data_IF_824542252798
#
_entry.id   IF_824542252798
#
_cell.length_a   1.000
_cell.length_b   1.000
_cell.length_c   1.000
_cell.angle_alpha   90.00
_cell.angle_beta   90.00
_cell.angle_gamma   90.00
#
_symmetry.space_group_name_H-M   'P 1'
#
loop_
_entity.id
_entity.type
_entity.pdbx_description
1 polymer ?
#
# COMPACT_ATOMS: atom_id res chain seq x y z
N UNK A 1 -52.89 11.87 -78.02
CA UNK A 1 -52.01 10.52 -77.24
C UNK A 1 -51.02 11.98 -77.13
N UNK A 2 -50.71 12.86 -77.61
CA UNK A 2 -49.51 13.20 -75.88
C UNK A 2 -49.72 14.29 -75.69
N UNK A 3 -51.10 15.01 -75.15
CA UNK A 3 -51.10 15.99 -74.52
C UNK A 3 -51.88 14.78 -72.99
N UNK A 4 -52.35 13.94 -73.27
CA UNK A 4 -52.88 13.36 -72.30
C UNK A 4 -51.55 13.37 -70.78
N UNK A 5 -50.44 12.47 -71.86
CA UNK A 5 -49.37 12.78 -70.75
C UNK A 5 -49.04 13.70 -70.10
N UNK A 6 -48.99 14.89 -70.43
CA UNK A 6 -48.61 16.21 -70.18
C UNK A 6 -49.55 16.51 -69.03
N UNK A 7 -50.84 16.41 -69.08
CA UNK A 7 -51.75 16.41 -68.11
C UNK A 7 -51.85 15.81 -66.89
N UNK A 8 -51.08 14.16 -66.82
CA UNK A 8 -51.14 13.51 -65.84
C UNK A 8 -49.77 14.21 -65.16
N UNK A 9 -49.20 14.20 -65.87
CA UNK A 9 -47.31 14.76 -65.21
C UNK A 9 -47.64 16.16 -64.13
N UNK A 10 -48.61 17.27 -64.36
CA UNK A 10 -48.43 18.07 -64.08
C UNK A 10 -49.64 17.71 -63.13
N UNK A 11 -50.59 16.79 -62.96
CA UNK A 11 -52.04 16.30 -61.47
C UNK A 11 -50.32 15.76 -60.50
N UNK A 12 -49.50 15.07 -60.81
CA UNK A 12 -48.98 14.49 -60.49
C UNK A 12 -47.69 15.39 -59.68
N UNK A 13 -47.68 16.81 -59.76
CA UNK A 13 -46.35 17.55 -59.12
C UNK A 13 -47.56 18.52 -58.00
N UNK A 14 -48.63 18.36 -57.57
CA UNK A 14 -49.66 19.14 -57.14
C UNK A 14 -50.05 18.42 -55.81
N UNK A 15 -48.98 17.42 -55.53
CA UNK A 15 -49.87 16.47 -54.63
C UNK A 15 -48.66 16.59 -53.49
N UNK A 16 -47.57 17.11 -53.45
CA UNK A 16 -46.87 17.15 -52.41
C UNK A 16 -47.25 18.00 -51.31
N UNK A 17 -47.29 17.40 -50.25
CA UNK A 17 -47.86 17.58 -49.04
C UNK A 17 -46.78 18.83 -47.96
N UNK A 18 -47.14 20.03 -47.85
CA UNK A 18 -46.72 21.07 -47.47
C UNK A 18 -46.28 20.95 -46.22
N UNK A 19 -45.19 20.36 -45.20
CA UNK A 19 -44.83 19.69 -44.06
C UNK A 19 -44.49 20.91 -43.18
N UNK A 20 -45.92 20.98 -42.62
CA UNK A 20 -46.60 22.24 -41.52
C UNK A 20 -45.91 21.81 -40.53
N UNK A 21 -44.71 22.73 -39.69
CA UNK A 21 -44.30 21.96 -38.32
C UNK A 21 -45.22 22.10 -36.93
N UNK A 22 -45.35 20.84 -37.27
CA UNK A 22 -46.59 20.18 -35.74
C UNK A 22 -45.25 20.10 -34.51
N UNK A 23 -45.36 21.19 -33.68
CA UNK A 23 -44.88 20.89 -32.31
C UNK A 23 -45.93 19.95 -31.33
N UNK A 24 -45.68 19.14 -32.01
CA UNK A 24 -46.26 17.68 -30.71
C UNK A 24 -45.78 17.22 -29.83
N UNK A 25 -46.24 18.24 -28.58
CA UNK A 25 -45.65 17.15 -27.44
C UNK A 25 -45.97 15.76 -27.22
N UNK A 26 -45.08 15.29 -28.08
CA UNK A 26 -45.65 13.49 -27.75
C UNK A 26 -44.68 12.69 -27.42
N UNK A 27 -44.83 11.40 -27.19
CA UNK A 27 -44.28 10.39 -26.81
C UNK A 27 -42.22 10.56 -26.57
N UNK A 28 -41.70 11.60 -26.71
CA UNK A 28 -40.39 11.52 -26.55
C UNK A 28 -39.74 11.82 -24.83
N UNK A 29 -40.99 12.87 -24.67
CA UNK A 29 -40.50 13.39 -23.35
C UNK A 29 -40.68 12.45 -22.34
N UNK A 30 -41.24 11.21 -22.14
CA UNK A 30 -41.26 10.44 -21.36
C UNK A 30 -39.73 9.44 -22.07
N UNK A 31 -39.46 9.43 -22.78
CA UNK A 31 -37.85 8.61 -23.44
C UNK A 31 -37.11 9.87 -22.74
N UNK A 32 -37.29 10.65 -22.61
CA UNK A 32 -36.02 12.08 -22.33
C UNK A 32 -35.84 11.36 -21.07
N UNK A 33 -36.95 11.49 -20.06
CA UNK A 33 -37.05 11.30 -18.33
C UNK A 33 -36.30 10.02 -18.39
N UNK A 34 -36.37 8.94 -18.55
CA UNK A 34 -36.18 7.65 -18.59
C UNK A 34 -34.80 7.44 -18.94
N UNK A 35 -34.43 8.56 -19.71
CA UNK A 35 -32.58 8.53 -20.32
C UNK A 35 -31.91 8.90 -19.09
N UNK A 36 -32.52 10.23 -18.60
CA UNK A 36 -32.18 11.10 -17.86
C UNK A 36 -31.65 10.52 -16.06
N UNK A 37 -33.00 9.41 -15.90
CA UNK A 37 -32.68 8.52 -14.69
C UNK A 37 -31.93 7.12 -14.90
N UNK A 38 -31.78 7.24 -16.27
CA UNK A 38 -30.68 5.92 -16.83
C UNK A 38 -29.09 6.26 -16.68
N UNK A 39 -29.38 7.26 -16.74
CA UNK A 39 -27.84 8.11 -16.88
C UNK A 39 -27.54 8.75 -15.66
N UNK A 40 -28.38 9.07 -14.79
CA UNK A 40 -28.21 9.30 -12.96
C UNK A 40 -27.49 7.94 -12.47
N UNK A 41 -28.45 6.72 -12.72
CA UNK A 41 -28.01 5.63 -11.98
C UNK A 41 -26.54 5.42 -12.29
N UNK A 42 -26.62 4.74 -13.78
CA UNK A 42 -24.52 4.96 -14.13
C UNK A 42 -23.78 5.73 -14.07
N UNK A 43 -24.17 7.04 -13.60
CA UNK A 43 -23.01 8.12 -12.87
C UNK A 43 -22.84 7.81 -11.53
N UNK A 44 -23.99 7.20 -10.78
CA UNK A 44 -23.87 6.54 -9.73
C UNK A 44 -23.14 5.68 -9.19
N UNK A 45 -23.51 4.33 -10.05
CA UNK A 45 -22.57 2.98 -10.35
C UNK A 45 -21.52 3.70 -10.69
N UNK A 46 -20.83 4.35 -11.56
CA UNK A 46 -19.60 4.87 -12.19
C UNK A 46 -18.86 6.00 -11.26
N UNK A 47 -19.15 5.91 -10.11
CA UNK A 47 -18.92 7.27 -8.58
C UNK A 47 -18.39 5.69 -7.42
N UNK A 48 -19.37 4.86 -7.67
CA UNK A 48 -19.35 3.77 -6.56
C UNK A 48 -18.14 3.08 -6.97
N UNK A 49 -17.76 2.79 -8.02
CA UNK A 49 -16.71 1.78 -8.70
C UNK A 49 -15.13 2.72 -8.51
N UNK A 50 -15.08 3.90 -8.82
CA UNK A 50 -14.21 5.04 -8.74
C UNK A 50 -13.88 5.15 -6.97
N UNK A 51 -14.30 5.00 -6.08
CA UNK A 51 -14.39 5.34 -4.69
C UNK A 51 -13.77 3.86 -4.38
N UNK A 52 -14.78 2.69 -4.76
CA UNK A 52 -13.86 1.40 -4.76
C UNK A 52 -13.04 0.74 -5.22
N UNK A 53 -12.32 1.13 -6.15
CA UNK A 53 -11.11 1.21 -6.71
C UNK A 53 -9.83 1.85 -5.60
N UNK A 54 -10.08 3.19 -5.18
CA UNK A 54 -9.49 4.14 -4.18
C UNK A 54 -9.22 3.23 -3.16
N UNK A 55 -10.17 2.27 -2.54
CA UNK A 55 -10.10 1.68 -1.46
C UNK A 55 -9.06 0.66 -1.57
N UNK A 56 -9.70 -0.06 -2.52
CA UNK A 56 -8.57 -1.23 -2.84
C UNK A 56 -7.69 -1.39 -3.01
N UNK A 57 -6.89 -0.15 -3.43
CA UNK A 57 -5.75 0.78 -3.92
C UNK A 57 -5.17 0.53 -2.14
N UNK A 58 -5.48 2.34 -1.09
CA UNK A 58 -5.56 2.27 -0.01
C UNK A 58 -5.15 0.82 1.20
N UNK A 59 -6.35 -0.10 0.60
CA UNK A 59 -6.05 -1.55 1.37
C UNK A 59 -4.79 -2.69 1.22
N UNK A 60 -4.53 -2.43 -0.50
CA UNK A 60 -3.46 -3.27 -0.99
C UNK A 60 -2.21 -2.26 -0.45
N UNK A 61 -1.94 -1.15 -0.10
CA UNK A 61 -0.88 -0.39 0.25
C UNK A 61 -0.80 -0.59 2.18
N UNK A 62 -1.96 -0.94 2.59
CA UNK A 62 -1.91 -0.93 4.19
C UNK A 62 -1.27 -2.60 4.40
N UNK A 63 -1.77 -3.98 3.75
CA UNK A 63 -1.61 -4.62 3.96
C UNK A 63 -0.32 -4.82 3.47
N UNK A 64 0.84 -4.38 2.20
CA UNK A 64 1.88 -4.49 1.80
C UNK A 64 2.61 -3.68 3.30
N UNK A 65 2.19 -2.79 3.54
CA UNK A 65 3.27 -2.24 4.79
C UNK A 65 3.22 -3.24 5.92
N UNK A 66 1.80 -3.56 6.56
CA UNK A 66 1.98 -4.82 7.64
C UNK A 66 2.83 -5.88 7.36
N UNK A 67 2.49 -6.72 6.34
CA UNK A 67 2.97 -7.87 5.51
C UNK A 67 5.13 -7.62 5.99
N UNK A 68 5.23 -6.06 5.62
CA UNK A 68 6.74 -5.67 5.83
C UNK A 68 6.82 -6.02 6.94
N UNK A 69 6.67 -5.27 7.75
CA UNK A 69 6.66 -5.13 9.13
C UNK A 69 6.46 -6.19 10.00
N UNK A 70 5.87 -7.13 9.70
CA UNK A 70 5.49 -8.89 10.17
C UNK A 70 6.58 -9.77 10.17
N UNK A 71 7.09 -9.04 8.48
CA UNK A 71 7.86 -9.99 7.80
C UNK A 71 9.36 -9.55 9.11
N UNK A 72 9.89 -8.27 9.23
CA UNK A 72 11.04 -7.87 10.22
C UNK A 72 10.64 -8.35 11.32
N UNK A 73 9.65 -8.43 11.85
CA UNK A 73 9.11 -9.05 13.76
C UNK A 73 10.07 -10.31 13.54
N UNK A 74 9.30 -11.40 12.59
CA UNK A 74 9.36 -12.52 12.13
C UNK A 74 10.94 -12.93 12.35
N UNK A 75 12.19 -12.03 11.31
CA UNK A 75 13.76 -12.25 11.25
C UNK A 75 13.95 -12.08 12.57
N UNK A 76 13.59 -11.27 13.28
CA UNK A 76 13.95 -10.58 14.47
C UNK A 76 13.82 -12.03 15.48
N UNK A 77 12.20 -12.04 15.49
CA UNK A 77 12.35 -13.08 16.41
C UNK A 77 12.95 -14.57 16.25
N UNK A 78 13.47 -14.77 14.95
CA UNK A 78 13.93 -15.65 14.37
C UNK A 78 15.50 -16.06 14.94
N UNK A 79 15.58 -14.72 14.57
CA UNK A 79 16.73 -14.49 14.93
C UNK A 79 17.72 -14.88 16.53
N UNK A 80 16.73 -13.90 17.59
CA UNK A 80 16.50 -13.66 18.77
C UNK A 80 16.26 -15.17 19.09
N UNK A 81 15.45 -15.75 18.52
CA UNK A 81 15.29 -17.33 18.73
C UNK A 81 16.72 -18.36 18.67
N UNK A 82 17.00 -17.84 17.66
CA UNK A 82 18.75 -18.65 17.10
C UNK A 82 19.75 -18.68 18.35
N UNK A 83 19.45 -17.39 18.58
CA UNK A 83 20.64 -16.90 19.56
C UNK A 83 20.46 -16.30 21.28
N UNK A 84 20.92 -17.19 21.54
CA UNK A 84 20.74 -17.57 23.01
C UNK A 84 21.46 -16.19 23.91
N UNK A 85 22.81 -15.85 23.31
CA UNK A 85 23.76 -14.99 24.50
C UNK A 85 24.40 -14.07 23.22
N UNK A 86 23.73 -12.90 23.29
CA UNK A 86 23.85 -11.52 22.56
C UNK A 86 24.47 -10.99 23.07
N UNK A 87 25.87 -10.04 22.34
CA UNK A 87 26.80 -8.83 22.81
C UNK A 87 26.10 -7.50 22.55
N UNK A 88 25.73 -6.62 23.70
CA UNK A 88 25.34 -5.41 23.81
C UNK A 88 26.14 -4.47 23.78
N UNK A 89 25.81 -3.38 22.65
CA UNK A 89 27.01 -2.19 22.94
C UNK A 89 26.18 -1.15 23.20
N UNK A 90 24.84 -1.23 23.59
CA UNK A 90 24.25 -0.04 24.27
C UNK A 90 22.56 -0.57 24.53
N UNK A 91 21.99 0.17 25.34
CA UNK A 91 20.24 -0.19 25.61
C UNK A 91 19.98 1.50 25.61
N UNK A 92 18.93 1.53 24.86
CA UNK A 92 18.18 3.03 24.52
C UNK A 92 16.58 3.43 24.57
N UNK A 93 16.12 4.27 25.35
CA UNK A 93 15.07 4.41 25.47
C UNK A 93 14.11 5.14 24.23
N UNK A 94 15.05 5.97 23.13
CA UNK A 94 15.11 6.43 22.31
C UNK A 94 15.81 5.62 20.67
N UNK A 95 14.36 5.09 19.93
CA UNK A 95 14.87 4.52 18.61
C UNK A 95 15.93 4.86 17.93
N UNK A 96 16.03 6.58 17.68
CA UNK A 96 17.25 7.15 16.81
C UNK A 96 18.34 7.44 17.53
N UNK A 97 18.47 6.87 18.85
CA UNK A 97 20.20 6.59 19.63
C UNK A 97 20.36 5.60 19.20
N UNK A 98 19.25 4.54 19.37
CA UNK A 98 20.14 3.18 18.77
C UNK A 98 19.95 2.54 17.28
N UNK A 99 19.30 3.45 16.81
CA UNK A 99 20.02 3.64 14.81
C UNK A 99 21.16 4.08 15.13
N UNK A 100 21.42 5.58 16.03
CA UNK A 100 22.96 6.10 15.37
C UNK A 100 23.84 5.34 15.92
N UNK A 101 23.56 4.16 17.07
CA UNK A 101 24.61 3.43 17.87
C UNK A 101 24.92 2.56 16.79
N UNK A 102 23.59 1.74 16.08
CA UNK A 102 23.74 0.80 15.40
C UNK A 102 24.77 1.33 14.12
N UNK A 103 24.32 2.26 13.28
CA UNK A 103 25.62 3.12 12.18
C UNK A 103 26.44 2.86 12.41
N UNK A 104 27.01 3.13 13.71
CA UNK A 104 28.51 3.79 14.50
C UNK A 104 29.54 2.46 14.16
N UNK A 105 28.84 1.47 14.72
CA UNK A 105 28.66 0.13 14.16
C UNK A 105 29.18 -0.57 12.82
N UNK A 106 28.20 -0.22 12.08
CA UNK A 106 27.91 -0.37 10.91
C UNK A 106 28.88 -0.18 10.41
N UNK A 107 29.70 1.18 10.42
CA UNK A 107 30.78 1.32 9.76
C UNK A 107 32.09 1.02 10.04
N UNK A 108 32.10 0.52 11.32
CA UNK A 108 33.44 -0.48 11.68
C UNK A 108 33.51 -1.63 10.98
N UNK A 109 32.22 -1.94 10.03
CA UNK A 109 32.43 -3.33 9.56
C UNK A 109 31.92 -4.52 10.62
N UNK A 110 30.56 -3.72 11.14
CA UNK A 110 29.76 -5.25 12.04
C UNK A 110 29.13 -5.03 11.41
N UNK A 111 27.71 -6.25 11.59
CA UNK A 111 26.39 -5.42 11.50
C UNK A 111 25.34 -5.95 12.49
N UNK A 112 25.01 -4.38 13.16
CA UNK A 112 24.26 -4.50 14.32
C UNK A 112 22.77 -4.54 13.96
N UNK A 113 22.08 -5.23 15.24
CA UNK A 113 20.61 -5.70 15.12
C UNK A 113 20.24 -5.07 16.35
N UNK A 114 19.40 -4.26 15.99
CA UNK A 114 18.43 -3.50 17.46
C UNK A 114 17.25 -4.67 17.85
N UNK A 115 17.02 -4.78 18.95
CA UNK A 115 16.37 -6.10 19.69
C UNK A 115 15.36 -5.21 20.52
N UNK A 116 13.98 -5.41 20.56
CA UNK A 116 13.73 -5.35 21.85
C UNK A 116 14.22 -6.24 23.28
N UNK A 117 14.62 -5.28 24.85
CA UNK A 117 14.30 -6.42 25.55
C UNK A 117 12.77 -7.01 26.25
N UNK A 118 12.59 -8.21 26.52
CA UNK A 118 11.35 -8.42 26.63
C UNK A 118 10.45 -7.41 27.91
N UNK A 119 11.13 -6.58 28.51
CA UNK A 119 10.25 -5.35 29.16
C UNK A 119 10.06 -4.27 28.43
N UNK A 120 10.20 -4.11 26.86
CA UNK A 120 9.87 -3.21 26.26
C UNK A 120 10.18 -1.70 26.06
N UNK A 121 11.17 -1.45 27.34
CA UNK A 121 11.45 -0.02 27.71
C UNK A 121 12.38 0.36 26.99
N UNK A 122 13.80 -0.41 26.63
CA UNK A 122 14.89 -0.09 26.09
C UNK A 122 15.01 -1.25 24.29
N UNK A 123 15.55 -0.27 23.57
CA UNK A 123 16.09 -0.91 22.46
C UNK A 123 17.27 -0.93 22.93
N UNK A 124 18.05 -2.63 22.81
CA UNK A 124 19.17 -3.35 23.07
C UNK A 124 20.01 -3.13 21.38
N UNK A 125 21.20 -2.71 20.98
CA UNK A 125 21.89 -2.94 20.09
C UNK A 125 23.34 -4.30 20.35
N UNK A 126 22.73 -5.12 19.66
CA UNK A 126 23.49 -6.69 19.17
C UNK A 126 24.07 -5.78 17.89
N UNK A 127 25.83 -6.83 18.90
CA UNK A 127 26.80 -5.95 17.62
C UNK A 127 26.76 -7.94 16.83
N UNK A 128 27.33 -8.75 17.98
CA UNK A 128 27.25 -10.26 18.06
C UNK A 128 26.29 -11.28 18.28
N UNK A 129 25.89 -12.30 18.13
CA UNK A 129 25.25 -13.63 19.11
C UNK A 129 25.68 -14.65 18.09
N UNK A 130 25.55 -15.61 19.75
CA UNK A 130 25.85 -17.07 19.64
C UNK A 130 25.04 -18.00 20.76
N UNK A 131 25.02 -19.38 20.24
CA UNK A 131 24.27 -20.21 20.41
C UNK A 131 25.18 -20.60 21.68
N UNK A 132 25.98 -20.49 21.70
CA UNK A 132 26.94 -21.22 22.95
C UNK A 132 27.50 -20.53 24.00
N UNK A 133 27.44 -20.43 25.00
CA UNK A 133 28.01 -19.15 26.24
C UNK A 133 29.29 -18.98 26.59
N UNK A 134 30.32 -20.43 26.13
CA UNK A 134 31.55 -20.22 26.13
C UNK A 134 32.04 -18.93 25.00
N UNK A 135 31.95 -19.65 24.28
CA UNK A 135 32.34 -18.80 22.76
C UNK A 135 31.63 -17.10 22.72
N UNK A 136 30.74 -16.91 23.85
CA UNK A 136 30.40 -15.49 23.59
C UNK A 136 30.90 -14.86 24.50
N UNK A 137 31.09 -15.59 25.57
CA UNK A 137 32.04 -15.07 26.94
C UNK A 137 33.59 -14.70 26.15
N UNK A 138 33.95 -15.88 26.02
CA UNK A 138 35.30 -15.76 24.94
C UNK A 138 35.61 -14.64 24.02
N UNK A 139 34.84 -14.47 23.02
CA UNK A 139 34.31 -13.12 22.08
C UNK A 139 34.18 -11.98 23.17
N UNK A 140 33.51 -11.43 24.20
CA UNK A 140 33.19 -10.59 25.20
C UNK A 140 34.17 -10.32 25.29
N UNK A 141 35.19 -11.13 25.83
CA UNK A 141 36.31 -9.88 26.53
C UNK A 141 37.30 -9.81 25.84
N UNK A 142 37.69 -10.22 24.61
CA UNK A 142 37.81 -9.50 23.18
C UNK A 142 37.73 -8.29 23.06
N UNK A 143 36.19 -8.27 23.20
CA UNK A 143 35.58 -7.10 22.02
C UNK A 143 35.85 -5.95 23.37
N UNK A 144 35.31 -6.03 24.67
CA UNK A 144 35.95 -5.41 25.45
C UNK A 144 37.35 -4.97 25.76
N UNK A 145 37.81 -5.79 25.53
CA UNK A 145 39.64 -5.36 25.15
C UNK A 145 40.17 -4.50 23.80
N UNK A 146 39.30 -4.20 22.56
CA UNK A 146 39.80 -4.17 21.49
C UNK A 146 38.52 -3.22 20.77
N UNK A 147 37.33 -2.74 21.45
CA UNK A 147 36.44 -1.74 20.51
C UNK A 147 35.74 -1.02 21.26
N UNK A 148 34.89 -1.69 22.60
CA UNK A 148 34.48 -0.78 23.68
C UNK A 148 34.03 -1.65 25.02
N UNK A 149 34.97 -1.09 25.71
CA UNK A 149 34.96 -1.61 27.32
C UNK A 149 33.36 -1.78 27.99
N UNK A 150 32.72 -0.75 27.59
CA UNK A 150 31.40 -1.14 28.15
C UNK A 150 30.40 -1.57 28.00
N UNK A 151 30.92 -2.75 26.57
CA UNK A 151 29.79 -4.09 26.12
C UNK A 151 29.62 -4.84 27.11
N UNK A 152 28.25 -5.83 27.12
CA UNK A 152 27.87 -6.38 28.34
C UNK A 152 27.15 -7.72 27.67
N UNK A 153 26.90 -8.66 27.79
CA UNK A 153 25.90 -10.03 27.19
C UNK A 153 24.38 -10.26 28.08
N UNK A 154 23.60 -10.04 27.34
CA UNK A 154 22.20 -10.48 27.04
C UNK A 154 22.14 -11.75 26.77
N UNK A 155 21.46 -12.50 27.99
CA UNK A 155 21.19 -13.91 27.92
C UNK A 155 19.94 -13.24 27.56
N UNK A 156 18.79 -14.35 26.60
CA UNK A 156 17.76 -14.51 26.48
C UNK A 156 17.12 -16.01 27.27
N UNK A 157 16.15 -15.60 28.02
CA UNK A 157 15.94 -16.85 28.79
C UNK A 157 15.07 -17.92 28.02
#
# INVERSE_FOLDING_TARGET
MRHFFIIFFISLLILSPSCTKTKGKGLFGKKEKTLEMLKAEHDSIMRADSLKRIENRLEAIQEALRDSIQQAEQEEEAYVASNKYNIIVGSYATPDLAKACAEKYRKMGYDPRIINAADNEHELVVVESYDQYDRAKERLKVFQSTVDADTWMYIKE
#
